data_IF_221722894261
#
_entry.id   IF_221722894261
#
_cell.length_a   1.000
_cell.length_b   1.000
_cell.length_c   1.000
_cell.angle_alpha   90.00
_cell.angle_beta   90.00
_cell.angle_gamma   90.00
#
_symmetry.space_group_name_H-M   'P 1'
#
loop_
_entity.id
_entity.type
_entity.pdbx_description
1 polymer ?
#
# COMPACT_ATOMS: atom_id res chain seq x y z
N UNK A 1 22.02 -7.67 -18.13
CA UNK A 1 21.01 -8.74 -16.46
C UNK A 1 21.76 -7.61 -15.44
N UNK A 2 22.83 -7.29 -14.60
CA UNK A 2 23.19 -6.53 -13.40
C UNK A 2 21.94 -5.24 -13.71
N UNK A 3 22.15 -4.31 -14.84
CA UNK A 3 21.14 -3.38 -14.62
C UNK A 3 19.74 -3.71 -14.52
N UNK A 4 19.18 -4.49 -15.13
CA UNK A 4 18.04 -4.81 -14.74
C UNK A 4 17.21 -5.46 -13.59
N UNK A 5 18.19 -6.14 -13.02
CA UNK A 5 18.13 -6.48 -11.60
C UNK A 5 18.25 -5.53 -10.49
N UNK A 6 19.17 -4.39 -10.84
CA UNK A 6 18.84 -3.07 -10.09
C UNK A 6 17.90 -2.62 -10.05
N UNK A 7 17.33 -2.19 -11.22
CA UNK A 7 16.55 -1.57 -11.63
C UNK A 7 15.32 -2.16 -10.91
N UNK A 8 14.96 -3.59 -11.31
CA UNK A 8 13.86 -4.32 -10.39
C UNK A 8 14.44 -4.35 -9.36
N UNK A 9 15.10 -4.25 -8.18
CA UNK A 9 15.12 -3.66 -6.91
C UNK A 9 14.54 -2.83 -6.71
N UNK A 10 14.68 -1.27 -7.62
CA UNK A 10 14.18 -0.35 -6.83
C UNK A 10 12.91 -0.33 -7.25
N UNK A 11 11.92 -0.95 -8.07
CA UNK A 11 10.58 -1.12 -8.54
C UNK A 11 10.34 -1.63 -7.27
N UNK A 12 10.32 -2.84 -6.97
CA UNK A 12 9.97 -3.47 -5.69
C UNK A 12 10.31 -2.64 -4.89
N UNK A 13 10.92 -1.89 -4.33
CA UNK A 13 11.20 -1.43 -3.51
C UNK A 13 10.64 -0.18 -3.29
N UNK A 14 10.47 0.64 -4.41
CA UNK A 14 8.98 1.67 -4.36
C UNK A 14 7.19 0.72 -4.03
N UNK A 15 7.51 -0.28 -4.47
CA UNK A 15 5.84 -0.66 -4.29
C UNK A 15 5.95 -1.23 -2.97
N UNK A 16 7.18 -2.01 -2.36
CA UNK A 16 6.98 -2.57 -0.59
C UNK A 16 6.65 -1.19 -0.41
N UNK A 17 7.66 0.14 -0.17
CA UNK A 17 7.20 1.58 0.85
C UNK A 17 6.03 1.94 0.36
N UNK A 18 5.25 1.82 -0.52
CA UNK A 18 4.02 1.99 -0.36
C UNK A 18 3.33 1.39 -0.23
N UNK A 19 3.02 -0.01 -0.46
CA UNK A 19 2.25 -0.51 1.02
C UNK A 19 2.47 -1.00 2.05
N UNK A 20 3.49 -0.51 2.87
CA UNK A 20 4.22 -0.44 4.03
C UNK A 20 3.45 1.44 4.60
N UNK A 21 3.60 1.93 4.01
CA UNK A 21 2.68 3.30 4.02
C UNK A 21 1.24 3.39 3.99
N UNK A 22 0.61 2.80 3.54
CA UNK A 22 -0.41 2.62 2.82
C UNK A 22 -1.30 1.76 4.04
N UNK A 23 -0.65 0.93 5.06
CA UNK A 23 -1.08 0.12 6.02
C UNK A 23 -1.10 0.60 7.27
N UNK A 24 -0.23 1.58 7.00
CA UNK A 24 0.20 2.97 8.16
C UNK A 24 -0.49 4.18 8.23
N UNK A 25 -0.56 4.64 7.50
CA UNK A 25 -0.59 5.67 7.27
C UNK A 25 -2.61 5.97 7.98
N UNK A 26 -3.25 5.30 8.09
CA UNK A 26 -4.89 5.73 8.87
C UNK A 26 -4.17 5.43 10.22
N UNK A 27 -3.96 5.03 10.61
CA UNK A 27 -3.50 4.52 12.13
C UNK A 27 -2.63 5.55 12.86
N UNK A 28 -1.41 6.29 11.57
CA UNK A 28 -0.85 7.39 12.32
C UNK A 28 -2.09 9.07 12.16
N UNK A 29 -3.12 8.85 10.98
CA UNK A 29 -3.71 10.13 10.97
C UNK A 29 -4.94 9.78 11.73
N UNK A 30 -5.08 9.15 12.38
CA UNK A 30 -6.15 8.44 12.92
C UNK A 30 -7.12 9.81 13.86
N UNK A 31 -6.85 10.43 14.93
CA UNK A 31 -6.91 11.43 15.52
C UNK A 31 -7.45 12.37 14.15
N UNK A 32 -7.00 12.81 13.29
CA UNK A 32 -7.29 14.02 12.60
C UNK A 32 -8.58 13.59 11.86
N UNK A 33 -8.55 11.93 11.17
CA UNK A 33 -9.79 11.79 10.33
C UNK A 33 -10.72 11.24 11.48
N UNK A 34 -10.86 11.19 12.49
CA UNK A 34 -11.44 10.48 13.70
C UNK A 34 -12.59 12.11 13.76
N UNK A 35 -11.59 13.23 14.15
CA UNK A 35 -12.05 14.54 14.99
C UNK A 35 -12.96 15.05 12.99
N UNK A 36 -12.51 15.09 12.51
CA UNK A 36 -13.19 15.40 10.58
C UNK A 36 -14.31 14.68 10.62
N UNK A 37 -14.86 13.40 10.47
CA UNK A 37 -15.69 12.62 9.72
C UNK A 37 -16.48 12.22 10.82
N UNK A 38 -16.34 12.47 12.56
CA UNK A 38 -16.79 11.57 13.68
C UNK A 38 -16.44 12.62 14.51
N UNK A 39 -16.98 14.10 13.89
CA UNK A 39 -17.18 14.63 15.01
C UNK A 39 -18.17 14.99 15.98
N UNK A 40 -19.17 14.43 15.13
CA UNK A 40 -20.41 14.12 15.67
C UNK A 40 -20.61 13.64 17.41
N UNK A 41 -19.94 12.80 17.38
CA UNK A 41 -19.55 11.48 18.39
C UNK A 41 -18.77 11.77 19.31
N UNK A 42 -17.93 13.30 19.24
CA UNK A 42 -17.40 14.14 20.19
C UNK A 42 -15.87 12.70 20.91
N UNK A 43 -15.79 12.57 22.08
CA UNK A 43 -15.15 11.95 22.92
C UNK A 43 -15.04 10.48 22.35
N UNK A 44 -15.91 9.84 21.80
CA UNK A 44 -15.82 8.65 21.96
C UNK A 44 -16.02 8.61 19.54
N UNK A 45 -15.61 9.41 19.66
CA UNK A 45 -14.90 9.41 18.07
C UNK A 45 -13.55 8.62 17.76
N UNK A 46 -13.07 8.74 18.27
CA UNK A 46 -11.49 7.75 18.34
C UNK A 46 -12.31 6.36 18.19
N UNK A 47 -12.63 5.76 19.45
CA UNK A 47 -13.57 4.89 19.66
C UNK A 47 -14.97 4.09 18.25
N UNK A 48 -15.32 4.99 17.80
CA UNK A 48 -15.89 4.60 16.82
C UNK A 48 -15.15 3.77 15.83
N UNK A 49 -14.17 4.97 15.14
CA UNK A 49 -13.32 4.66 14.36
C UNK A 49 -12.11 2.96 14.18
N UNK A 50 -11.93 2.98 15.54
CA UNK A 50 -11.66 1.49 15.79
C UNK A 50 -12.76 0.64 15.45
N UNK A 51 -13.76 0.64 15.90
CA UNK A 51 -14.66 -0.10 15.32
C UNK A 51 -14.89 -0.68 14.10
N UNK A 52 -14.46 0.65 13.31
CA UNK A 52 -15.32 0.89 11.84
C UNK A 52 -13.74 -0.06 11.05
N UNK A 53 -12.31 0.18 11.87
CA UNK A 53 -11.44 -0.38 11.59
C UNK A 53 -11.06 -1.94 11.77
N UNK A 54 -11.54 -2.29 12.65
CA UNK A 54 -12.13 -4.13 12.94
C UNK A 54 -12.88 -4.37 11.66
N UNK A 55 -13.72 -4.03 11.31
CA UNK A 55 -14.79 -4.41 10.11
C UNK A 55 -13.87 -3.93 8.92
N UNK A 56 -13.17 -3.42 8.48
CA UNK A 56 -12.39 -3.90 7.60
C UNK A 56 -11.40 -5.12 7.48
N UNK A 57 -10.97 -5.64 8.37
CA UNK A 57 -10.72 -6.67 8.81
C UNK A 57 -11.03 -8.01 7.72
N UNK A 58 -12.45 -8.22 7.51
CA UNK A 58 -12.76 -9.41 7.08
C UNK A 58 -12.51 -9.39 5.45
N UNK A 59 -12.41 -7.79 4.58
CA UNK A 59 -11.90 -7.77 3.36
C UNK A 59 -10.63 -8.06 2.99
N UNK A 60 -9.41 -8.18 3.93
CA UNK A 60 -8.35 -8.32 4.06
C UNK A 60 -8.24 -10.01 3.62
N UNK A 61 -8.54 -10.62 4.24
CA UNK A 61 -9.28 -11.97 4.58
C UNK A 61 -9.74 -12.60 3.38
N UNK A 62 -10.81 -12.08 2.78
CA UNK A 62 -11.10 -12.33 1.37
C UNK A 62 -9.86 -12.25 0.20
N UNK A 63 -9.43 -10.66 0.62
CA UNK A 63 -7.81 -10.51 -0.53
C UNK A 63 -6.89 -11.93 -0.45
N UNK A 64 -7.12 -12.36 0.64
CA UNK A 64 -6.07 -14.01 0.90
C UNK A 64 -6.43 -15.19 -0.21
N UNK A 65 -7.68 -15.01 -0.18
CA UNK A 65 -8.74 -15.93 -0.87
C UNK A 65 -8.42 -16.36 -2.07
N UNK A 66 -8.34 -14.80 -2.78
CA UNK A 66 -7.54 -14.82 -4.22
C UNK A 66 -6.12 -14.50 -4.64
N UNK A 67 -5.54 -15.23 -3.12
CA UNK A 67 -3.87 -15.12 -3.62
C UNK A 67 -3.33 -16.20 -4.50
N UNK A 68 -4.13 -17.46 -4.80
CA UNK A 68 -3.61 -18.64 -5.16
C UNK A 68 -3.62 -18.10 -6.90
N UNK A 69 -4.39 -17.44 -7.05
CA UNK A 69 -4.73 -16.74 -8.66
C UNK A 69 -3.26 -16.24 -9.23
N UNK A 70 -2.66 -15.89 -8.30
CA UNK A 70 -1.06 -15.17 -8.43
C UNK A 70 -0.26 -16.70 -9.38
N UNK A 71 -0.82 -17.77 -9.01
CA UNK A 71 0.08 -19.21 -9.74
C UNK A 71 -0.76 -19.14 -10.93
N UNK A 72 -1.95 -18.78 -11.44
CA UNK A 72 -2.87 -18.92 -12.66
C UNK A 72 -2.43 -17.58 -13.52
N UNK A 73 -2.17 -16.66 -12.84
CA UNK A 73 -2.35 -15.43 -13.70
C UNK A 73 -0.64 -14.75 -14.18
N UNK A 74 0.06 -15.49 -13.40
CA UNK A 74 1.61 -14.98 -12.96
C UNK A 74 1.68 -13.94 -11.86
N UNK A 75 2.53 -13.66 -11.44
CA UNK A 75 3.43 -13.06 -10.23
C UNK A 75 3.56 -11.52 -10.80
N UNK A 76 3.92 -11.55 -12.03
CA UNK A 76 3.70 -9.65 -12.17
C UNK A 76 2.40 -9.24 -12.15
N UNK A 77 1.87 -9.87 -13.37
CA UNK A 77 0.36 -8.92 -13.33
C UNK A 77 -0.84 -9.09 -11.98
N UNK A 78 -0.34 -10.08 -11.24
CA UNK A 78 -1.07 -10.13 -9.88
C UNK A 78 -0.59 -9.08 -9.04
N UNK A 79 1.01 -9.00 -8.87
CA UNK A 79 1.52 -7.65 -8.13
C UNK A 79 0.84 -6.06 -8.71
N UNK A 80 1.05 -5.98 -10.17
CA UNK A 80 0.19 -4.92 -10.76
C UNK A 80 -1.05 -4.98 -10.69
N UNK A 81 -2.29 -5.80 -10.41
CA UNK A 81 -3.41 -5.67 -10.52
C UNK A 81 -3.37 -4.81 -8.63
N UNK A 82 -2.77 -5.38 -7.64
CA UNK A 82 -2.89 -5.48 -6.19
C UNK A 82 -2.43 -3.83 -6.18
N UNK A 83 -1.43 -3.46 -6.23
CA UNK A 83 -0.48 -2.24 -6.37
C UNK A 83 -1.38 -1.07 -6.62
N UNK A 84 -1.87 -1.14 -8.24
CA UNK A 84 -2.62 -0.07 -8.73
C UNK A 84 -4.24 -0.24 -7.95
N UNK A 85 -4.77 -1.18 -7.78
CA UNK A 85 -6.20 -1.66 -7.11
C UNK A 85 -5.65 -0.66 -5.75
N UNK A 86 -4.71 -0.44 -4.86
CA UNK A 86 -4.47 -0.41 -3.15
C UNK A 86 -4.06 1.38 -3.95
N UNK A 87 -3.36 1.85 -4.84
CA UNK A 87 -3.05 3.20 -5.00
C UNK A 87 -4.11 4.14 -5.59
N UNK A 88 -5.15 3.39 -6.08
CA UNK A 88 -6.47 3.97 -6.15
C UNK A 88 -7.71 3.96 -4.98
N UNK A 89 -7.70 2.74 -4.04
CA UNK A 89 -7.88 2.84 -2.81
C UNK A 89 -7.86 3.87 -2.21
N UNK A 90 -6.34 4.21 -2.18
CA UNK A 90 -5.86 5.83 -1.59
C UNK A 90 -6.12 6.89 -1.90
N UNK A 91 -6.80 7.12 -3.46
CA UNK A 91 -7.33 8.42 -3.98
C UNK A 91 -8.65 8.00 -3.30
N UNK A 92 -9.41 7.19 -3.47
CA UNK A 92 -10.81 7.41 -2.93
C UNK A 92 -10.87 7.72 -1.57
N UNK A 93 -9.82 7.22 -0.23
CA UNK A 93 -9.56 8.12 0.80
C UNK A 93 -9.33 9.30 0.13
N UNK A 94 -8.65 9.64 -0.41
CA UNK A 94 -8.00 11.10 -0.60
C UNK A 94 -9.34 12.29 -1.16
N UNK A 95 -10.18 11.35 -1.63
CA UNK A 95 -11.51 12.08 -1.82
C UNK A 95 -12.46 12.08 -1.41
N UNK A 96 -12.31 11.52 -0.01
CA UNK A 96 -13.24 11.40 0.69
C UNK A 96 -13.80 11.92 1.56
N UNK A 97 -15.28 12.91 1.43
CA UNK A 97 -15.83 13.48 1.89
C UNK A 97 -16.91 13.24 2.88
N UNK A 98 -16.74 11.79 3.17
CA UNK A 98 -18.08 11.27 3.94
C UNK A 98 -17.00 10.13 4.82
N UNK A 99 -17.93 9.44 5.67
CA UNK A 99 -17.22 8.18 6.43
C UNK A 99 -17.73 7.15 5.28
N UNK A 100 -18.82 7.39 5.03
CA UNK A 100 -19.17 5.71 3.95
C UNK A 100 -17.88 5.81 2.78
N UNK A 101 -17.61 6.49 2.01
CA UNK A 101 -16.52 7.05 1.33
C UNK A 101 -15.23 6.36 1.66
N UNK A 102 -15.19 6.98 2.69
CA UNK A 102 -13.30 6.68 3.47
C UNK A 102 -13.69 5.16 4.04
N UNK A 103 -14.78 4.71 4.79
CA UNK A 103 -14.80 3.07 4.89
C UNK A 103 -14.74 2.28 3.95
N UNK A 104 -15.48 2.67 2.82
CA UNK A 104 -15.13 1.91 0.88
C UNK A 104 -13.88 1.65 1.05
N UNK A 105 -13.29 3.04 0.78
CA UNK A 105 -11.63 3.08 0.52
C UNK A 105 -10.46 2.88 1.29
N UNK A 106 -10.78 2.19 2.65
CA UNK A 106 -10.18 1.44 3.69
C UNK A 106 -10.47 0.05 3.13
N UNK A 107 -11.50 0.04 2.97
CA UNK A 107 -11.68 -1.47 2.91
C UNK A 107 -11.34 -2.62 1.72
N UNK A 108 -11.56 -1.05 0.78
CA UNK A 108 -10.29 -1.95 -0.87
C UNK A 108 -8.92 -1.39 -0.63
N UNK A 109 -8.27 -0.92 0.20
CA UNK A 109 -6.71 -0.36 0.28
C UNK A 109 -6.63 -2.15 1.42
N UNK A 110 -7.31 -2.49 2.27
CA UNK A 110 -7.20 -4.00 2.61
C UNK A 110 -7.12 -5.46 1.85
N UNK A 111 -8.18 -4.74 1.18
CA UNK A 111 -8.41 -5.98 0.42
C UNK A 111 -6.97 -6.09 -0.53
N UNK A 112 -6.51 -5.05 -1.38
CA UNK A 112 -5.42 -4.88 -2.57
C UNK A 112 -3.94 -4.95 -1.85
N UNK A 113 -3.75 -4.59 -0.86
CA UNK A 113 -2.65 -4.95 -0.42
C UNK A 113 -2.28 -6.11 -0.63
N UNK A 114 -0.74 -5.78 -0.95
CA UNK A 114 0.01 -7.27 -1.82
C UNK A 114 0.06 -8.50 -1.30
N UNK A 115 -0.10 -8.76 -0.13
CA UNK A 115 -0.29 -9.92 0.60
C UNK A 115 1.08 -10.57 0.35
N UNK A 116 2.29 -9.60 0.84
CA UNK A 116 3.99 -10.09 0.24
C UNK A 116 4.39 -10.30 -0.94
N UNK A 117 3.37 -10.71 -1.97
CA UNK A 117 3.47 -10.72 -3.62
C UNK A 117 4.71 -9.82 -4.07
N UNK A 118 5.38 -8.88 -3.75
CA UNK A 118 6.40 -7.95 -4.18
C UNK A 118 7.66 -9.04 -3.56
N UNK A 119 7.41 -9.45 -2.35
CA UNK A 119 8.42 -10.85 -1.51
C UNK A 119 8.68 -12.04 -2.81
N UNK A 120 7.77 -12.66 -2.59
CA UNK A 120 7.53 -13.63 -3.64
C UNK A 120 7.99 -13.09 -5.01
N UNK A 121 7.65 -12.16 -5.51
CA UNK A 121 8.34 -11.90 -6.84
C UNK A 121 9.62 -11.47 -6.65
N UNK A 122 10.26 -10.39 -6.00
CA UNK A 122 11.85 -10.20 -5.93
C UNK A 122 12.65 -11.53 -5.73
N UNK A 123 11.97 -12.66 -4.55
CA UNK A 123 12.70 -13.94 -3.91
C UNK A 123 13.18 -14.60 -5.48
N UNK A 124 11.82 -15.08 -6.25
CA UNK A 124 11.78 -15.66 -7.34
C UNK A 124 12.84 -14.68 -8.52
N UNK A 125 13.21 -13.62 -8.35
CA UNK A 125 13.74 -13.27 -9.32
C UNK A 125 14.98 -13.00 -9.62
N UNK A 126 15.62 -12.82 -7.89
CA UNK A 126 16.80 -13.21 -7.34
C UNK A 126 17.76 -13.97 -7.24
N UNK A 127 19.43 -14.09 -7.72
CA UNK A 127 19.62 -15.01 -7.58
C UNK A 127 19.52 -15.75 -6.66
N UNK A 128 20.07 -17.22 -6.40
CA UNK A 128 20.17 -17.96 -4.99
C UNK A 128 20.61 -17.65 -3.49
N UNK A 129 21.99 -17.58 -3.86
CA UNK A 129 23.06 -16.55 -3.47
C UNK A 129 23.01 -15.44 -2.56
N UNK A 130 22.09 -14.37 -2.72
CA UNK A 130 21.84 -13.36 -2.48
C UNK A 130 20.55 -12.91 -2.09
N UNK A 131 19.55 -14.05 -2.36
CA UNK A 131 17.94 -13.69 -2.11
C UNK A 131 17.69 -12.77 -0.46
N UNK A 132 18.17 -13.27 0.43
CA UNK A 132 18.49 -13.27 1.79
C UNK A 132 18.29 -12.04 2.09
N UNK A 133 19.79 -11.69 1.35
CA UNK A 133 20.36 -10.24 1.52
C UNK A 133 19.40 -9.17 1.10
N UNK A 134 19.22 -9.13 -0.66
CA UNK A 134 17.89 -8.28 -1.12
C UNK A 134 16.92 -8.04 -0.13
N UNK A 135 16.43 -9.52 -0.35
CA UNK A 135 15.08 -9.31 0.79
C UNK A 135 15.08 -8.12 2.27
N UNK A 136 16.24 -8.33 2.90
CA UNK A 136 16.65 -7.35 4.27
C UNK A 136 16.91 -6.52 3.85
N UNK A 137 17.03 -5.73 2.57
CA UNK A 137 17.33 -4.18 2.42
C UNK A 137 16.77 -4.14 1.87
N UNK A 138 15.78 -4.90 1.07
CA UNK A 138 14.94 -4.04 0.50
C UNK A 138 13.58 -3.49 1.75
N UNK A 139 13.25 -5.14 2.33
CA UNK A 139 12.40 -4.40 3.57
C UNK A 139 12.84 -3.92 4.70
N UNK A 140 14.52 -3.48 4.82
CA UNK A 140 14.48 -2.41 5.85
C UNK A 140 14.06 -0.71 5.20
N UNK A 141 14.58 -0.80 3.39
CA UNK A 141 14.18 0.54 2.99
C UNK A 141 12.17 0.65 2.99
N UNK A 142 11.53 -0.48 2.78
CA UNK A 142 10.00 -0.29 2.90
C UNK A 142 9.93 0.37 4.49
N UNK A 143 10.38 -0.33 5.44
CA UNK A 143 9.55 -0.13 6.74
C UNK A 143 10.13 1.15 7.14
N UNK A 144 11.53 1.52 6.54
CA UNK A 144 11.50 3.18 6.95
C UNK A 144 10.79 4.19 5.42
N UNK A 145 10.22 3.70 4.83
CA UNK A 145 9.58 4.80 4.12
C UNK A 145 8.25 5.08 4.90
N UNK A 146 7.89 4.12 6.02
CA UNK A 146 7.21 4.80 6.86
C UNK A 146 7.24 6.31 7.92
N UNK A 147 8.52 6.55 7.70
CA UNK A 147 8.92 7.58 8.41
C UNK A 147 8.92 8.83 7.24
N UNK A 148 8.20 8.24 6.11
CA UNK A 148 8.00 9.34 5.19
C UNK A 148 6.44 10.44 5.86
N UNK A 149 5.89 9.76 6.30
CA UNK A 149 4.25 10.21 6.72
C UNK A 149 4.51 11.25 7.67
N UNK A 150 4.80 11.27 8.79
CA UNK A 150 5.18 12.70 9.64
C UNK A 150 5.81 13.37 8.59
N UNK A 151 6.63 13.44 7.46
CA UNK A 151 7.00 14.60 7.02
C UNK A 151 6.26 14.99 6.17
N UNK A 152 5.24 14.33 5.04
CA UNK A 152 4.45 14.22 4.66
C UNK A 152 3.24 15.09 5.63
N UNK A 153 2.75 14.79 6.28
CA UNK A 153 1.69 15.68 7.31
C UNK A 153 2.12 16.88 7.27
N UNK A 154 3.48 17.32 8.38
CA UNK A 154 4.32 18.53 7.90
C UNK A 154 4.27 19.43 7.18
N UNK A 155 4.30 19.20 5.74
CA UNK A 155 4.32 19.47 4.23
C UNK A 155 2.86 19.94 4.27
N UNK A 156 1.80 19.11 4.17
CA UNK A 156 0.66 19.22 3.17
C UNK A 156 -0.66 19.18 4.41
N UNK A 157 -0.02 19.60 5.78
CA UNK A 157 -1.01 19.85 6.29
C UNK A 157 -0.77 21.47 7.01
N UNK A 158 -1.89 22.34 6.68
CA UNK A 158 -1.56 23.52 7.35
C UNK A 158 -2.56 23.70 8.54
N UNK A 159 -3.55 22.53 8.58
CA UNK A 159 -4.76 22.31 9.56
C UNK A 159 -5.34 20.74 9.50
N UNK A 160 -5.67 20.70 10.49
CA UNK A 160 -6.21 19.50 10.92
C UNK A 160 -7.18 18.23 10.23
N UNK A 161 -8.03 18.93 9.09
CA UNK A 161 -9.22 19.24 8.21
C UNK A 161 -8.27 18.43 6.94
N UNK A 162 -6.79 18.92 6.46
CA UNK A 162 -6.18 18.61 5.50
C UNK A 162 -5.73 17.07 5.38
N UNK A 163 -6.19 16.23 6.61
CA UNK A 163 -5.17 14.76 6.42
C UNK A 163 -5.19 13.88 5.13
N UNK A 164 -6.48 14.57 4.56
CA UNK A 164 -6.38 14.03 2.65
C UNK A 164 -5.27 14.05 2.04
N UNK A 165 -4.74 14.94 2.06
CA UNK A 165 -3.10 15.56 1.24
C UNK A 165 -2.55 14.60 1.42
N UNK A 166 -2.42 13.85 2.55
CA UNK A 166 -0.94 12.85 2.82
C UNK A 166 -1.30 11.55 2.61
N UNK A 167 -2.65 11.28 2.07
CA UNK A 167 -3.11 10.23 1.37
C UNK A 167 -3.12 9.85 -0.10
N UNK A 168 -2.58 11.47 -0.70
CA UNK A 168 -2.39 11.43 -2.26
C UNK A 168 -1.21 11.49 -2.69
N UNK A 169 -0.40 12.10 -2.10
CA UNK A 169 1.61 10.83 -1.93
C UNK A 169 1.30 9.75 -2.76
N UNK A 170 1.42 8.78 -2.31
CA UNK A 170 1.53 7.59 -1.77
C UNK A 170 0.79 6.78 -2.48
N UNK A 171 -0.36 7.48 -2.87
CA UNK A 171 -1.70 6.97 -4.02
C UNK A 171 -0.71 7.16 -5.32
N UNK A 172 -0.47 8.60 -5.99
CA UNK A 172 0.75 8.65 -7.02
C UNK A 172 2.03 7.67 -6.75
N UNK A 173 3.04 8.01 -5.93
CA UNK A 173 4.08 6.86 -6.14
C UNK A 173 3.53 5.56 -7.20
N UNK A 174 2.49 4.91 -5.84
CA UNK A 174 2.25 3.97 -6.18
C UNK A 174 1.33 3.66 -7.83
N UNK A 175 0.64 4.19 -8.54
CA UNK A 175 0.25 4.25 -9.62
C UNK A 175 1.61 4.41 -10.52
N UNK A 176 2.26 5.36 -10.40
CA UNK A 176 3.10 5.46 -11.49
C UNK A 176 4.20 4.43 -10.93
N UNK A 177 4.73 3.74 -10.04
CA UNK A 177 5.39 2.33 -10.11
C UNK A 177 4.53 1.29 -10.54
N UNK A 178 3.39 1.34 -10.76
CA UNK A 178 2.82 0.30 -11.22
C UNK A 178 2.15 0.77 -12.82
N UNK A 179 2.64 1.44 -12.68
CA UNK A 179 2.64 1.99 -14.18
C UNK A 179 3.78 1.12 -15.21
N UNK A 180 4.88 2.16 -14.55
CA UNK A 180 6.12 1.53 -14.97
C UNK A 180 6.83 0.12 -14.58
N UNK A 181 6.33 -0.62 -13.39
CA UNK A 181 6.61 -2.22 -13.57
C UNK A 181 5.34 -2.87 -14.22
N UNK A 182 4.22 -2.52 -15.01
CA UNK A 182 3.49 -2.71 -16.32
C UNK A 182 4.15 -2.90 -17.35
N UNK A 183 4.85 -1.51 -17.77
CA UNK A 183 5.48 -1.52 -18.80
C UNK A 183 6.93 -2.30 -19.25
N UNK A 184 7.76 -2.40 -17.95
CA UNK A 184 9.18 -2.69 -18.26
C UNK A 184 9.68 -3.84 -17.30
N UNK A 185 8.50 -4.66 -16.26
CA UNK A 185 8.76 -5.54 -15.13
C UNK A 185 8.41 -7.08 -16.16
N UNK A 186 9.12 -7.86 -16.04
CA UNK A 186 9.25 -8.83 -16.85
C UNK A 186 8.62 -9.89 -15.75
N UNK A 187 8.06 -11.18 -16.60
CA UNK A 187 7.50 -12.20 -15.38
C UNK A 187 8.52 -12.91 -14.95
N UNK A 188 8.22 -13.82 -13.72
CA UNK A 188 9.66 -14.36 -13.07
C UNK A 188 9.38 -15.61 -13.78
N UNK A 189 11.14 -16.08 -13.78
CA UNK A 189 11.53 -16.99 -14.43
C UNK A 189 10.43 -18.71 -13.74
N UNK A 190 10.11 -19.10 -12.52
CA UNK A 190 9.62 -19.83 -12.08
C UNK A 190 7.98 -19.83 -12.85
N UNK A 191 7.57 -18.76 -13.50
CA UNK A 191 6.10 -18.97 -13.92
C UNK A 191 6.24 -19.42 -15.22
N UNK A 192 7.56 -18.85 -16.03
CA UNK A 192 7.72 -19.94 -17.72
C UNK A 192 7.98 -21.21 -17.66
#
# INVERSE_FOLDING_TARGET
>A
KSFYFAYLVFIITLIYGTDEIASTIGTLMKTEIANDLLSKFGESSIGVLDILSILVVPFQAIGLLYRPLADRWGRKKFLIINTFGMSLALLVIFLSNNLLLYFVGTALVQFFIPHDMHVVYIMESSPSKHRARVYSVIKFVANMSVMVIPLLRRLLMTSAAEWRNVFFVPAIIGLVASFIALLTARETDSFI
#
